data_IF_778910163610
#
_entry.id   IF_778910163610
#
_cell.length_a   1.000
_cell.length_b   1.000
_cell.length_c   1.000
_cell.angle_alpha   90.00
_cell.angle_beta   90.00
_cell.angle_gamma   90.00
#
_symmetry.space_group_name_H-M   'P 1'
#
loop_
_entity.id
_entity.type
_entity.pdbx_description
1 polymer ?
#
# COMPACT_ATOMS: atom_id res chain seq x y z
N UNK A 1 54.13 -11.28 13.88
CA UNK A 1 53.30 -11.95 12.89
C UNK A 1 51.74 -11.60 13.05
N UNK A 2 51.70 -11.68 14.50
CA UNK A 2 50.13 -11.52 15.14
C UNK A 2 49.57 -10.87 15.13
N UNK A 3 50.12 -9.34 15.14
CA UNK A 3 49.34 -8.03 15.06
C UNK A 3 48.77 -7.58 13.93
N UNK A 4 49.37 -7.61 12.56
CA UNK A 4 48.57 -7.36 11.28
C UNK A 4 47.43 -8.63 11.07
N UNK A 5 47.51 -9.74 11.53
CA UNK A 5 46.33 -10.33 11.19
C UNK A 5 44.98 -10.16 11.78
N UNK A 6 45.64 -9.61 13.25
CA UNK A 6 44.45 -9.21 14.06
C UNK A 6 43.92 -7.77 13.22
N UNK A 7 44.09 -6.99 13.03
CA UNK A 7 44.19 -5.41 12.29
C UNK A 7 43.17 -5.94 10.79
N UNK A 8 43.54 -6.93 10.37
CA UNK A 8 43.00 -7.59 9.05
C UNK A 8 41.54 -7.74 9.18
N UNK A 9 41.41 -8.79 10.13
CA UNK A 9 40.27 -9.79 10.79
C UNK A 9 39.58 -8.47 11.26
N UNK A 10 39.69 -6.60 11.41
CA UNK A 10 39.09 -6.16 12.17
C UNK A 10 38.70 -5.08 11.36
N UNK A 11 39.33 -5.19 10.33
CA UNK A 11 38.87 -4.67 8.95
C UNK A 11 37.83 -5.17 7.99
N UNK A 12 38.03 -6.70 8.06
CA UNK A 12 37.15 -7.26 7.98
C UNK A 12 35.65 -7.53 8.42
N UNK A 13 35.57 -7.57 9.45
CA UNK A 13 34.95 -7.52 10.07
C UNK A 13 33.40 -6.01 10.55
N UNK A 14 34.61 -4.63 10.09
CA UNK A 14 33.87 -3.77 9.96
C UNK A 14 33.62 -3.63 8.52
N UNK A 15 33.51 -4.04 7.19
CA UNK A 15 33.45 -4.13 6.03
C UNK A 15 32.11 -5.08 6.05
N UNK A 16 31.94 -6.41 6.75
CA UNK A 16 30.84 -7.16 7.16
C UNK A 16 29.82 -6.44 7.78
N UNK A 17 29.98 -6.04 8.88
CA UNK A 17 29.23 -4.94 9.58
C UNK A 17 28.67 -4.03 8.78
N UNK A 18 29.09 -3.05 7.98
CA UNK A 18 28.94 -1.86 7.35
C UNK A 18 27.60 -2.42 5.87
N UNK A 19 28.21 -3.73 5.35
CA UNK A 19 27.67 -4.17 4.53
C UNK A 19 26.20 -4.76 4.64
N UNK A 20 26.00 -5.27 5.95
CA UNK A 20 25.37 -5.49 6.81
C UNK A 20 24.19 -4.60 7.72
N UNK A 21 24.55 -3.84 7.25
CA UNK A 21 23.29 -2.80 7.87
C UNK A 21 21.83 -2.91 6.34
N UNK A 22 21.27 -3.78 6.94
CA UNK A 22 20.01 -4.30 5.99
C UNK A 22 19.47 -2.96 6.08
N UNK A 23 19.31 -2.02 4.75
CA UNK A 23 18.67 -1.15 4.65
C UNK A 23 16.75 -1.41 5.25
N UNK A 24 16.26 -1.23 6.71
CA UNK A 24 15.51 -1.73 6.91
C UNK A 24 14.40 -0.94 6.56
N UNK A 25 13.26 -1.12 5.89
CA UNK A 25 11.78 -0.30 6.15
C UNK A 25 11.82 0.44 7.42
N UNK A 26 11.28 1.93 6.76
CA UNK A 26 11.11 2.53 8.22
C UNK A 26 9.89 1.95 8.57
N UNK A 27 9.86 2.07 10.26
CA UNK A 27 9.22 1.47 10.61
C UNK A 27 7.17 2.07 10.82
N UNK A 28 7.70 3.64 10.02
CA UNK A 28 6.15 4.22 9.69
C UNK A 28 5.65 3.72 8.19
N UNK A 29 6.72 3.17 7.51
CA UNK A 29 5.97 2.68 6.22
C UNK A 29 5.52 1.04 6.28
N UNK A 30 6.42 0.45 7.27
CA UNK A 30 5.39 -0.91 7.76
C UNK A 30 4.04 -0.45 8.39
N UNK A 31 3.87 0.11 9.58
CA UNK A 31 2.73 0.88 10.07
C UNK A 31 1.32 0.70 9.14
N UNK A 32 2.31 2.07 8.49
CA UNK A 32 0.96 2.50 7.30
C UNK A 32 0.43 1.41 6.20
N UNK A 33 1.30 0.22 6.10
CA UNK A 33 1.05 -0.90 5.10
C UNK A 33 0.21 -1.26 5.90
N UNK A 34 0.57 -2.04 7.35
CA UNK A 34 -0.35 -2.80 7.88
C UNK A 34 -1.70 -2.08 7.51
N UNK A 35 -2.05 -1.14 8.27
CA UNK A 35 -3.39 -0.63 8.18
C UNK A 35 -4.24 -0.35 7.24
N UNK A 36 -3.27 -0.48 5.81
CA UNK A 36 -3.73 -0.36 4.64
C UNK A 36 -4.36 -1.75 4.18
N UNK A 37 -3.43 -2.86 4.42
CA UNK A 37 -3.89 -3.85 4.29
C UNK A 37 -5.08 -4.28 5.30
N UNK A 38 -5.52 -3.99 6.86
CA UNK A 38 -6.78 -4.33 7.39
C UNK A 38 -7.73 -3.33 6.76
N UNK A 39 -7.83 -2.38 6.00
CA UNK A 39 -8.47 -1.27 5.56
C UNK A 39 -9.19 -2.43 3.82
N UNK A 40 -7.80 -2.48 3.35
CA UNK A 40 -8.57 -3.92 2.62
C UNK A 40 -9.19 -4.65 2.32
N UNK A 41 -8.80 -5.31 3.38
CA UNK A 41 -9.52 -6.52 3.63
C UNK A 41 -10.59 -6.47 3.78
N UNK A 42 -10.90 -5.31 5.07
CA UNK A 42 -12.54 -4.62 5.51
C UNK A 42 -13.38 -4.45 4.22
N UNK A 43 -12.79 -3.40 3.58
CA UNK A 43 -13.08 -3.38 2.29
C UNK A 43 -13.70 -4.41 1.26
N UNK A 44 -12.96 -5.01 1.04
CA UNK A 44 -13.69 -6.07 -0.10
C UNK A 44 -14.56 -7.09 0.63
N UNK A 45 -14.37 -7.13 1.87
CA UNK A 45 -15.70 -7.90 3.00
C UNK A 45 -16.55 -7.70 2.42
N UNK A 46 -16.73 -5.56 2.96
CA UNK A 46 -17.98 -5.02 3.06
C UNK A 46 -18.53 -5.36 1.30
N UNK A 47 -17.25 -4.86 0.16
CA UNK A 47 -18.05 -5.22 -1.27
C UNK A 47 -18.74 -6.49 -1.55
N UNK A 48 -18.33 -7.66 -1.25
CA UNK A 48 -18.31 -8.81 -1.00
C UNK A 48 -19.95 -9.07 -0.62
N UNK A 49 -20.09 -8.95 0.51
CA UNK A 49 -21.40 -8.58 1.21
C UNK A 49 -22.25 -7.61 1.09
N UNK A 50 -21.77 -6.82 0.43
CA UNK A 50 -22.74 -5.66 -0.79
C UNK A 50 -23.78 -6.52 -1.88
N UNK A 51 -22.74 -6.92 -2.45
CA UNK A 51 -23.01 -8.07 -3.97
C UNK A 51 -23.74 -9.14 -3.52
N UNK A 52 -23.62 -9.66 -2.65
CA UNK A 52 -24.54 -10.83 -2.34
C UNK A 52 -26.07 -10.46 -1.88
N UNK A 53 -25.66 -9.54 -0.94
CA UNK A 53 -27.15 -8.69 -0.29
C UNK A 53 -27.88 -8.07 -0.99
N UNK A 54 -27.18 -7.19 -2.64
CA UNK A 54 -27.76 -6.24 -3.36
C UNK A 54 -29.48 -6.94 -3.85
N UNK A 55 -29.80 -8.33 -4.26
CA UNK A 55 -30.85 -9.08 -4.35
C UNK A 55 -31.75 -8.56 -3.77
N UNK A 56 -31.21 -9.01 -2.22
CA UNK A 56 -32.68 -8.77 -1.58
C UNK A 56 -32.65 -7.38 -0.82
N UNK A 57 -31.84 -6.73 -1.29
CA UNK A 57 -32.20 -5.06 -0.65
C UNK A 57 -33.21 -4.20 -1.63
N UNK A 58 -32.44 -4.16 -3.22
CA UNK A 58 -33.82 -4.35 -4.11
C UNK A 58 -35.04 -4.54 -3.77
N UNK A 59 -35.36 -6.10 -3.32
CA UNK A 59 -36.42 -6.69 -3.02
C UNK A 59 -37.35 -5.67 -1.50
N UNK A 60 -36.36 -5.03 -0.80
CA UNK A 60 -36.93 -4.29 0.12
C UNK A 60 -37.22 -2.74 0.00
N UNK A 61 -37.18 -2.70 -1.47
CA UNK A 61 -37.16 -1.37 -2.51
C UNK A 61 -35.41 -0.39 -2.09
N UNK A 62 -34.82 -1.07 -1.69
CA UNK A 62 -33.42 -0.04 -1.78
C UNK A 62 -32.49 -0.23 -2.66
N UNK A 63 -32.58 0.70 -3.53
CA UNK A 63 -32.24 0.46 -5.10
C UNK A 63 -30.78 1.34 -4.53
N UNK A 64 -29.99 0.81 -4.75
CA UNK A 64 -28.53 0.82 -4.71
C UNK A 64 -27.95 1.49 -5.79
N UNK A 65 -27.68 2.26 -5.94
CA UNK A 65 -26.98 3.06 -7.19
C UNK A 65 -26.01 2.94 -8.08
N UNK A 66 -25.24 1.85 -6.89
CA UNK A 66 -23.71 1.03 -7.89
C UNK A 66 -24.27 -0.14 -8.54
N UNK A 67 -23.92 0.06 -10.35
CA UNK A 67 -23.83 -0.99 -10.40
C UNK A 67 -22.92 -2.32 -10.70
N UNK A 68 -23.30 -3.54 -11.03
CA UNK A 68 -22.81 -4.70 -10.89
C UNK A 68 -20.98 -4.43 -11.52
N UNK A 69 -21.15 -3.74 -12.47
CA UNK A 69 -19.79 -3.28 -13.32
C UNK A 69 -19.41 -2.57 -12.17
N UNK A 70 -19.50 -1.53 -11.37
CA UNK A 70 -18.58 -0.77 -10.45
C UNK A 70 -17.90 -1.23 -9.88
N UNK A 71 -18.66 -2.27 -8.86
CA UNK A 71 -18.33 -3.00 -7.83
C UNK A 71 -17.24 -4.04 -8.25
N UNK A 72 -17.59 -4.82 -9.34
CA UNK A 72 -16.46 -5.67 -9.69
C UNK A 72 -15.21 -4.46 -10.38
N UNK A 73 -14.85 -3.56 -11.01
CA UNK A 73 -13.88 -2.92 -10.95
C UNK A 73 -13.52 -2.58 -9.51
N UNK A 74 -13.85 -2.15 -8.86
CA UNK A 74 -13.42 -1.67 -7.32
C UNK A 74 -13.16 -2.81 -6.80
N UNK A 75 -13.31 -4.11 -6.72
CA UNK A 75 -12.60 -4.96 -6.07
C UNK A 75 -11.58 -5.51 -6.61
N UNK A 76 -11.38 -5.42 -8.32
CA UNK A 76 -10.15 -5.44 -9.22
C UNK A 76 -8.83 -4.63 -8.45
N UNK A 77 -9.66 -3.42 -8.41
CA UNK A 77 -8.67 -2.22 -7.96
C UNK A 77 -7.85 -2.41 -6.51
N UNK A 78 -8.89 -2.85 -5.38
CA UNK A 78 -8.51 -3.28 -4.34
C UNK A 78 -7.67 -4.83 -4.30
N UNK A 79 -7.52 -5.35 -4.84
CA UNK A 79 -6.77 -6.39 -5.23
C UNK A 79 -5.42 -6.11 -5.62
N UNK A 80 -5.13 -5.23 -7.01
CA UNK A 80 -3.83 -4.43 -7.36
C UNK A 80 -3.09 -3.98 -6.69
N UNK A 81 -4.13 -3.22 -5.08
CA UNK A 81 -3.60 -2.26 -4.19
C UNK A 81 -2.73 -3.02 -3.23
N UNK A 82 -3.46 -4.27 -3.26
CA UNK A 82 -3.26 -4.77 -1.49
C UNK A 82 -1.58 -5.86 -2.62
N UNK A 83 -1.86 -6.12 -3.56
CA UNK A 83 -0.02 -7.19 -4.49
C UNK A 83 0.74 -5.27 -4.35
N UNK A 84 0.85 -4.68 -4.77
CA UNK A 84 1.49 -3.30 -4.44
C UNK A 84 2.28 -3.03 -3.36
N UNK A 85 0.98 -3.17 -1.94
CA UNK A 85 1.77 -2.50 -0.83
C UNK A 85 2.45 -3.88 -0.34
N UNK A 86 1.92 -5.31 -0.81
CA UNK A 86 2.99 -6.41 -0.57
C UNK A 86 4.30 -6.28 -1.33
N UNK A 87 4.11 -5.57 -2.52
CA UNK A 87 5.90 -5.49 -3.22
C UNK A 87 6.13 -4.45 -2.31
N UNK A 88 5.35 -3.17 -1.59
CA UNK A 88 6.62 -2.30 -0.96
C UNK A 88 7.14 -2.90 0.51
N UNK A 89 6.16 -3.73 1.21
CA UNK A 89 7.14 -4.98 1.65
C UNK A 89 8.20 -5.46 1.71
N UNK A 90 8.08 -5.85 0.25
CA UNK A 90 9.39 -6.67 -0.13
C UNK A 90 10.43 -5.57 -0.59
N UNK A 91 10.43 -4.15 -0.35
CA UNK A 91 11.33 -3.42 -0.84
C UNK A 91 11.39 -2.90 -2.43
N UNK A 92 10.70 -3.51 -3.15
CA UNK A 92 10.77 -3.35 -4.45
C UNK A 92 10.10 -1.67 -4.98
N UNK A 93 10.99 -1.22 -5.36
CA UNK A 93 10.94 0.04 -5.58
C UNK A 93 9.34 0.53 -7.08
N UNK A 94 9.41 -0.42 -7.72
CA UNK A 94 8.31 -0.61 -8.91
C UNK A 94 6.84 -0.88 -7.68
N UNK A 95 6.62 -1.74 -6.61
CA UNK A 95 6.04 -1.45 -5.71
C UNK A 95 5.27 0.10 -5.28
N UNK A 96 6.21 1.19 -5.37
CA UNK A 96 5.71 2.40 -4.47
C UNK A 96 5.27 2.82 -6.01
N UNK A 97 6.07 3.14 -7.14
CA UNK A 97 5.67 3.68 -8.57
C UNK A 97 3.75 3.23 -8.75
N UNK A 98 3.83 1.99 -8.44
CA UNK A 98 2.58 0.97 -8.74
C UNK A 98 1.31 1.50 -7.45
N UNK A 99 1.65 1.38 -6.32
CA UNK A 99 0.97 2.22 -5.75
C UNK A 99 0.57 3.42 -5.85
N UNK A 100 1.06 4.24 -6.20
CA UNK A 100 0.68 5.83 -6.30
C UNK A 100 -0.17 5.72 -7.46
N UNK A 101 0.31 4.85 -8.79
CA UNK A 101 -0.33 4.90 -10.07
C UNK A 101 -2.07 3.90 -9.95
N UNK A 102 -1.87 3.05 -8.76
CA UNK A 102 -3.24 2.35 -8.74
C UNK A 102 -4.69 3.68 -7.94
N UNK A 103 -3.71 4.27 -6.63
CA UNK A 103 -4.49 5.21 -6.07
C UNK A 103 -4.69 6.71 -6.64
N UNK A 104 -4.38 6.78 -8.14
CA UNK A 104 -4.86 7.88 -8.66
C UNK A 104 -5.87 7.51 -9.70
N UNK A 105 -5.41 6.15 -9.90
CA UNK A 105 -6.94 5.37 -10.74
C UNK A 105 -8.13 5.04 -9.52
N UNK A 106 -7.98 4.65 -8.83
CA UNK A 106 -8.94 4.77 -7.51
C UNK A 106 -9.48 5.59 -7.26
N UNK A 107 -9.12 6.78 -7.44
CA UNK A 107 -9.04 8.45 -7.08
C UNK A 107 -10.21 9.03 -8.00
N UNK A 108 -9.64 8.73 -9.54
CA UNK A 108 -10.53 8.95 -10.50
C UNK A 108 -11.92 8.04 -10.85
N UNK A 109 -12.00 6.99 -10.66
CA UNK A 109 -13.02 5.94 -10.43
C UNK A 109 -14.30 6.57 -9.66
N UNK A 110 -13.73 7.11 -8.36
CA UNK A 110 -14.76 7.17 -7.01
C UNK A 110 -15.06 8.89 -7.66
N UNK A 111 -14.33 9.66 -8.06
CA UNK A 111 -15.05 10.82 -8.52
C UNK A 111 -15.84 10.65 -9.94
N UNK A 112 -15.41 9.90 -10.53
CA UNK A 112 -16.71 9.77 -11.57
C UNK A 112 -18.21 9.16 -11.06
N UNK A 113 -17.77 7.86 -10.03
CA UNK A 113 -18.96 6.98 -9.41
C UNK A 113 -19.68 8.09 -8.67
N UNK A 114 -19.25 9.17 -7.56
CA UNK A 114 -19.71 9.52 -6.56
C UNK A 114 -19.80 10.91 -6.75
N UNK A 115 -18.66 11.41 -7.38
CA UNK A 115 -19.07 13.00 -7.15
C UNK A 115 -17.51 13.53 -6.83
N UNK A 116 -17.01 14.84 -6.78
CA UNK A 116 -15.89 15.36 -5.66
C UNK A 116 -16.79 15.28 -4.47
N UNK A 117 -16.57 14.45 -3.48
CA UNK A 117 -16.88 14.86 -1.90
C UNK A 117 -15.49 15.17 -1.00
N UNK A 118 -15.86 15.79 0.23
CA UNK A 118 -14.78 15.99 1.32
C UNK A 118 -14.20 14.84 1.68
N UNK A 119 -14.72 13.45 1.75
CA UNK A 119 -14.65 12.06 2.11
C UNK A 119 -13.22 11.61 1.59
N UNK A 120 -13.23 12.13 0.35
CA UNK A 120 -11.89 11.69 -0.80
C UNK A 120 -11.00 12.87 -0.14
N UNK A 121 -10.78 13.67 0.35
CA UNK A 121 -10.08 14.60 1.02
C UNK A 121 -9.18 13.61 2.41
N UNK A 122 -10.23 13.11 2.81
CA UNK A 122 -9.42 12.22 4.06
C UNK A 122 -9.47 10.71 3.52
N UNK A 123 -9.67 10.18 2.67
CA UNK A 123 -8.90 8.99 2.21
C UNK A 123 -7.81 9.21 1.76
N UNK A 124 -7.38 10.53 1.09
CA UNK A 124 -6.04 10.88 0.75
C UNK A 124 -4.48 10.71 1.88
N UNK A 125 -5.16 11.08 2.87
CA UNK A 125 -4.01 11.37 4.15
C UNK A 125 -3.22 10.34 4.29
N UNK A 126 -4.07 8.96 4.08
CA UNK A 126 -2.85 7.85 4.26
C UNK A 126 -1.97 7.61 2.95
N UNK A 127 -2.14 7.78 1.45
CA UNK A 127 -1.17 7.85 0.68
C UNK A 127 -0.28 8.90 0.80
N UNK A 128 -0.43 10.16 1.28
CA UNK A 128 -0.20 11.20 1.57
C UNK A 128 0.97 10.58 2.76
N UNK A 129 0.96 10.62 3.29
CA UNK A 129 1.75 10.07 5.28
C UNK A 129 2.78 9.10 4.51
N UNK A 130 2.19 8.02 3.57
CA UNK A 130 2.78 7.02 2.85
C UNK A 130 3.86 7.78 2.26
N UNK A 131 3.78 8.60 1.33
CA UNK A 131 4.68 9.44 0.26
C UNK A 131 5.53 10.40 1.22
N UNK A 132 5.40 10.97 2.17
CA UNK A 132 6.11 11.38 3.32
C UNK A 132 7.20 10.35 3.88
N UNK A 133 6.46 9.04 4.04
CA UNK A 133 7.60 8.10 5.10
C UNK A 133 8.53 7.74 3.95
N UNK A 134 8.23 7.40 2.51
CA UNK A 134 9.34 7.05 1.82
C UNK A 134 10.15 8.40 1.31
N UNK A 135 10.00 9.57 1.35
CA UNK A 135 10.97 10.11 0.87
C UNK A 135 11.75 10.82 2.24
N UNK A 136 11.34 10.37 3.01
CA UNK A 136 12.11 10.59 4.35
C UNK A 136 13.27 9.45 4.58
N UNK A 137 12.99 8.19 3.85
CA UNK A 137 13.75 6.90 4.01
C UNK A 137 14.07 6.70 2.52
N UNK A 138 14.94 7.27 1.39
CA UNK A 138 15.28 7.32 0.29
C UNK A 138 16.32 6.21 0.24
N UNK A 139 16.54 5.64 0.94
CA UNK A 139 18.00 4.81 1.03
C UNK A 139 17.25 3.63 0.80
N UNK A 140 16.18 2.86 1.60
CA UNK A 140 16.00 1.33 1.20
C UNK A 140 15.41 0.79 -0.04
N UNK A 141 14.94 2.36 -0.72
CA UNK A 141 14.69 1.98 -2.43
C UNK A 141 15.38 2.67 -3.56
N UNK A 142 16.41 2.69 -3.12
CA UNK A 142 17.39 3.12 -4.21
C UNK A 142 16.94 3.93 -5.38
N UNK A 143 15.66 4.91 -4.62
CA UNK A 143 15.52 5.59 -5.76
C UNK A 143 15.86 7.09 -5.40
#
# INVERSE_FOLDING_TARGET
MKIYDIMYKKDIARFIMENSQSQKLGAGIIIISIIYIILCIASIFGTVVLLTQKASLTKQGITLPLTNAQMTISLILQLLLLIAIILILFKKSIGVYSYFLLIILDLINTIMDSGFKWTIILSLILPILMAICINRKRKPFNL
#
